data_IF_285946127873
#
_entry.id   IF_285946127873
#
_cell.length_a   1.000
_cell.length_b   1.000
_cell.length_c   1.000
_cell.angle_alpha   90.00
_cell.angle_beta   90.00
_cell.angle_gamma   90.00
#
_symmetry.space_group_name_H-M   'P 1'
#
loop_
_entity.id
_entity.type
_entity.pdbx_description
1 polymer ?
#
# COMPACT_ATOMS: atom_id res chain seq x y z
N UNK A 1 -1.67 -12.92 12.65
CA UNK A 1 -1.24 -12.60 11.72
C UNK A 1 -2.10 -11.68 10.72
N UNK A 2 -2.05 -10.10 11.42
CA UNK A 2 -3.33 -8.99 11.04
C UNK A 2 -2.98 -7.80 10.97
N UNK A 3 -1.78 -7.71 10.35
CA UNK A 3 -1.13 -6.30 10.95
C UNK A 3 -1.48 -5.40 9.97
N UNK A 4 -2.53 -5.69 9.15
CA UNK A 4 -2.51 -4.85 7.39
C UNK A 4 -3.88 -4.38 7.44
N UNK A 5 -4.95 -5.11 9.00
CA UNK A 5 -6.31 -5.01 8.38
C UNK A 5 -6.86 -3.66 9.39
N UNK A 6 -7.20 -2.72 8.25
CA UNK A 6 -8.20 -1.29 8.25
C UNK A 6 -8.54 -0.45 9.42
N UNK A 7 -8.80 1.16 9.28
CA UNK A 7 -9.76 1.48 8.17
C UNK A 7 -9.31 3.10 8.29
N UNK A 8 -8.54 3.45 7.48
CA UNK A 8 -8.52 4.33 6.96
C UNK A 8 -8.83 4.98 5.73
N UNK A 9 -8.97 4.21 4.88
CA UNK A 9 -9.77 3.76 3.41
C UNK A 9 -10.21 2.66 4.07
N UNK A 10 -11.57 2.70 4.64
CA UNK A 10 -12.32 1.73 4.88
C UNK A 10 -12.86 1.07 3.94
N UNK A 11 -12.92 2.17 2.50
CA UNK A 11 -12.90 1.67 1.10
C UNK A 11 -11.66 1.20 0.25
N UNK A 12 -10.56 0.59 0.53
CA UNK A 12 -9.65 -0.16 0.26
C UNK A 12 -10.15 -0.98 -0.57
N UNK A 13 -11.26 -2.22 -0.12
CA UNK A 13 -11.94 -3.15 -0.62
C UNK A 13 -12.75 -2.91 -1.74
N UNK A 14 -13.60 -1.65 -1.53
CA UNK A 14 -14.54 -0.68 -2.31
C UNK A 14 -13.49 -0.46 -3.50
N UNK A 15 -12.23 0.01 -3.21
CA UNK A 15 -11.98 1.51 -3.62
C UNK A 15 -10.85 0.25 -5.01
N UNK A 16 -10.64 -1.08 -4.55
CA UNK A 16 -9.95 -2.04 -5.10
C UNK A 16 -10.84 -3.00 -5.99
N UNK A 17 -12.11 -2.85 -6.11
CA UNK A 17 -13.14 -3.41 -6.25
C UNK A 17 -13.70 -2.54 -7.31
N UNK A 18 -14.10 -1.56 -7.31
CA UNK A 18 -14.34 -0.22 -8.38
C UNK A 18 -13.13 -0.15 -9.28
N UNK A 19 -11.93 0.10 -8.65
CA UNK A 19 -11.01 0.02 -9.74
C UNK A 19 -10.63 -1.23 -10.83
N UNK A 20 -11.28 -2.73 -10.52
CA UNK A 20 -10.86 -3.49 -10.93
C UNK A 20 -11.84 -3.96 -11.81
N UNK A 21 -13.36 -2.89 -11.46
CA UNK A 21 -14.32 -2.66 -12.84
C UNK A 21 -13.95 -1.97 -13.70
N UNK A 22 -13.90 -0.88 -13.38
CA UNK A 22 -13.83 0.85 -14.14
C UNK A 22 -12.69 0.40 -14.45
N UNK A 23 -11.12 0.10 -13.93
CA UNK A 23 -9.63 0.24 -14.71
C UNK A 23 -9.86 -0.02 -16.12
N UNK A 24 -10.71 -1.04 -16.22
CA UNK A 24 -10.52 -1.49 -17.90
C UNK A 24 -11.17 -0.65 -19.16
N UNK A 25 -11.97 0.31 -18.68
CA UNK A 25 -12.79 1.15 -19.09
C UNK A 25 -12.01 2.91 -19.02
N UNK A 26 -11.21 3.10 -17.93
CA UNK A 26 -10.32 4.26 -17.59
C UNK A 26 -9.10 3.88 -18.55
N UNK A 27 -8.74 2.83 -18.87
CA UNK A 27 -7.73 2.55 -19.41
C UNK A 27 -7.74 2.80 -21.03
N UNK A 28 -8.59 2.68 -21.44
CA UNK A 28 -9.28 2.39 -23.11
C UNK A 28 -9.44 4.35 -22.82
N UNK A 29 -9.65 5.27 -22.33
CA UNK A 29 -9.79 6.46 -22.18
C UNK A 29 -8.81 7.00 -22.11
N UNK A 30 -7.62 7.31 -22.39
CA UNK A 30 -6.27 7.36 -22.01
C UNK A 30 -5.57 8.49 -22.88
N UNK A 31 -6.10 9.60 -23.24
CA UNK A 31 -5.60 10.81 -24.13
C UNK A 31 -5.60 11.57 -22.34
N UNK A 32 -4.47 11.95 -21.95
CA UNK A 32 -3.66 12.98 -21.26
C UNK A 32 -4.03 13.77 -20.15
N UNK A 33 -5.35 13.38 -19.34
CA UNK A 33 -5.39 14.00 -17.92
C UNK A 33 -4.65 13.80 -16.50
N UNK A 34 -3.80 14.61 -16.25
CA UNK A 34 -2.99 15.02 -15.35
C UNK A 34 -3.03 13.94 -13.68
N UNK A 35 -4.72 13.70 -13.71
CA UNK A 35 -4.61 13.46 -12.26
C UNK A 35 -4.92 11.66 -12.37
N UNK A 36 -4.32 11.55 -14.19
CA UNK A 36 -4.83 9.75 -13.81
C UNK A 36 -3.40 8.89 -13.33
N UNK A 37 -2.05 9.66 -13.69
CA UNK A 37 -0.99 8.64 -12.68
C UNK A 37 -1.47 8.66 -11.18
N UNK A 38 -1.75 9.47 -10.65
CA UNK A 38 -1.98 9.17 -9.22
C UNK A 38 -3.10 7.96 -8.87
N UNK A 39 -4.27 8.08 -9.96
CA UNK A 39 -5.52 7.21 -9.45
C UNK A 39 -5.00 5.54 -9.49
N UNK A 40 -4.28 5.94 -11.03
CA UNK A 40 -3.71 4.54 -11.39
C UNK A 40 -2.38 4.07 -10.24
N UNK A 41 -1.81 4.79 -9.32
CA UNK A 41 -0.99 4.40 -8.36
C UNK A 41 -1.69 4.53 -7.15
N UNK A 42 -2.64 4.55 -6.71
CA UNK A 42 -3.52 3.77 -5.58
C UNK A 42 -4.42 2.95 -5.88
N UNK A 43 -4.96 3.11 -7.07
CA UNK A 43 -5.56 1.66 -7.44
C UNK A 43 -4.19 0.25 -7.42
N UNK A 44 -3.43 0.69 -8.26
CA UNK A 44 -2.38 -1.13 -7.89
C UNK A 44 -1.91 -0.99 -6.65
N UNK A 45 -1.64 0.26 -5.36
CA UNK A 45 -1.52 0.30 -4.32
C UNK A 45 -2.42 -0.73 -3.39
N UNK A 46 -3.93 -0.12 -3.42
CA UNK A 46 -4.81 -0.70 -3.22
C UNK A 46 -4.95 -2.45 -3.10
N UNK A 47 -4.68 -2.73 -4.22
CA UNK A 47 -4.73 -4.46 -4.81
C UNK A 47 -3.37 -5.07 -4.12
N UNK A 48 -2.16 -4.05 -4.20
CA UNK A 48 -1.26 -4.91 -3.53
C UNK A 48 -1.23 -5.06 -1.91
N UNK A 49 -2.36 -3.60 -1.27
CA UNK A 49 -2.69 -4.12 0.37
C UNK A 49 -3.85 -5.27 0.77
N UNK A 50 -4.48 -5.37 -0.16
CA UNK A 50 -5.72 -5.95 -0.18
C UNK A 50 -5.18 -7.37 -0.29
N UNK A 51 -4.57 -7.82 -1.34
CA UNK A 51 -3.40 -9.46 -1.74
C UNK A 51 -2.52 -9.54 -0.36
N UNK A 52 -2.52 -9.00 0.39
CA UNK A 52 -1.22 -8.75 1.46
C UNK A 52 -2.67 -9.82 2.72
N UNK A 53 -3.81 -8.78 2.96
CA UNK A 53 -4.74 -9.24 4.47
C UNK A 53 -5.16 -10.79 3.19
N UNK A 54 -6.05 -10.94 2.31
CA UNK A 54 -6.38 -12.06 1.59
C UNK A 54 -5.37 -13.01 2.26
N UNK A 55 -3.84 -13.56 1.64
CA UNK A 55 -3.00 -14.12 1.13
C UNK A 55 -2.60 -14.62 2.68
N UNK A 56 -2.53 -13.83 3.47
CA UNK A 56 -1.72 -13.90 5.07
C UNK A 56 -3.04 -14.14 6.03
N UNK A 57 -4.53 -13.63 5.95
CA UNK A 57 -4.93 -14.33 6.65
C UNK A 57 -5.85 -15.79 6.97
N UNK A 58 -4.89 -16.74 6.55
CA UNK A 58 -4.89 -17.76 6.71
C UNK A 58 -4.37 -18.90 7.97
N UNK A 59 -4.40 -18.05 9.03
CA UNK A 59 -4.26 -18.64 10.27
C UNK A 59 -4.89 -19.28 11.33
N UNK A 60 -6.48 -18.74 11.05
CA UNK A 60 -7.06 -19.27 12.14
C UNK A 60 -8.95 -19.60 11.83
N UNK A 61 -8.77 -20.44 11.08
CA UNK A 61 -10.15 -21.14 11.26
C UNK A 61 -10.46 -22.63 11.37
N UNK A 62 -10.52 -23.24 12.02
CA UNK A 62 -11.08 -24.36 12.53
C UNK A 62 -12.80 -23.80 12.42
N UNK A 63 -12.94 -24.39 11.18
CA UNK A 63 -14.43 -24.11 10.72
C UNK A 63 -14.73 -24.55 9.59
N UNK A 64 -15.74 -25.93 9.31
CA UNK A 64 -16.10 -26.29 8.24
C UNK A 64 -16.64 -25.42 7.78
N UNK A 65 -16.62 -25.44 6.57
CA UNK A 65 -17.04 -23.93 5.69
C UNK A 65 -17.03 -24.51 4.34
N UNK A 66 -18.42 -24.42 3.64
CA UNK A 66 -18.46 -24.86 2.38
C UNK A 66 -17.68 -24.41 1.17
N UNK A 67 -17.03 -25.27 0.55
CA UNK A 67 -16.20 -25.09 -1.09
C UNK A 67 -16.22 -24.31 -1.92
N UNK A 68 -17.71 -23.21 -1.91
CA UNK A 68 -18.00 -22.42 -2.62
C UNK A 68 -17.09 -20.53 -2.35
N UNK A 69 -17.10 -20.36 -1.29
CA UNK A 69 -16.39 -19.34 -0.38
C UNK A 69 -14.82 -19.23 -1.46
N UNK A 70 -14.03 -20.05 -1.59
CA UNK A 70 -12.63 -20.74 -1.84
C UNK A 70 -12.43 -20.51 -3.60
N UNK A 71 -13.52 -20.46 -4.20
CA UNK A 71 -13.09 -19.91 -5.36
C UNK A 71 -12.83 -18.79 -5.78
N UNK A 72 -14.66 -17.63 -5.11
CA UNK A 72 -14.41 -16.41 -5.41
C UNK A 72 -13.39 -16.02 -4.76
N UNK A 73 -12.58 -16.38 -3.95
CA UNK A 73 -11.37 -15.52 -3.32
C UNK A 73 -10.27 -15.64 -4.08
N UNK A 74 -10.04 -17.18 -4.24
CA UNK A 74 -8.61 -17.12 -5.39
C UNK A 74 -9.20 -16.24 -6.71
N UNK A 75 -9.94 -16.13 -7.27
CA UNK A 75 -10.71 -15.53 -8.75
C UNK A 75 -10.21 -13.97 -8.60
N UNK A 76 -10.65 -13.27 -6.94
CA UNK A 76 -10.52 -12.34 -6.57
C UNK A 76 -8.89 -11.87 -6.54
N UNK A 77 -8.11 -12.57 -6.02
CA UNK A 77 -6.62 -12.25 -5.55
C UNK A 77 -6.36 -12.33 -6.82
N UNK A 78 -6.62 -12.91 -8.18
CA UNK A 78 -5.80 -13.32 -9.27
C UNK A 78 -5.85 -12.50 -10.49
N UNK A 79 -7.34 -11.38 -9.93
CA UNK A 79 -7.59 -10.27 -10.62
C UNK A 79 -6.91 -8.89 -10.18
N UNK A 80 -6.91 -8.91 -8.92
CA UNK A 80 -5.69 -7.75 -8.03
C UNK A 80 -4.39 -7.84 -8.57
N UNK A 81 -3.80 -9.23 -8.57
CA UNK A 81 -2.64 -9.43 -9.47
C UNK A 81 -2.45 -8.81 -10.72
N UNK A 82 -3.40 -9.09 -11.54
CA UNK A 82 -3.19 -8.57 -12.93
C UNK A 82 -3.58 -7.20 -12.80
N UNK A 83 -4.30 -6.74 -12.53
CA UNK A 83 -4.53 -5.05 -12.09
C UNK A 83 -3.29 -4.62 -11.62
N UNK A 84 -2.81 -4.48 -10.67
CA UNK A 84 -1.54 -4.17 -9.93
C UNK A 84 -0.46 -4.27 -11.31
N UNK A 85 -0.06 -4.94 -11.71
CA UNK A 85 1.05 -5.08 -12.91
C UNK A 85 0.93 -4.95 -13.92
N UNK A 86 -0.48 -4.70 -14.54
CA UNK A 86 -1.23 -3.61 -15.76
C UNK A 86 -0.74 -1.97 -14.92
N UNK A 87 -0.97 -1.72 -14.10
CA UNK A 87 -1.12 -0.07 -13.22
C UNK A 87 0.61 0.14 -13.02
N UNK A 88 1.20 -0.83 -12.58
CA UNK A 88 2.60 -0.30 -12.50
C UNK A 88 3.56 -0.95 -14.16
N UNK A 89 3.04 -1.08 -15.41
CA UNK A 89 3.68 -1.12 -16.70
C UNK A 89 3.48 0.25 -17.18
N UNK A 90 1.75 0.67 -16.87
CA UNK A 90 1.48 2.15 -17.20
C UNK A 90 2.42 2.79 -16.32
N UNK A 91 2.48 3.12 -15.22
CA UNK A 91 3.95 3.50 -13.99
C UNK A 91 4.79 3.63 -15.30
N UNK A 92 5.85 2.72 -15.73
CA UNK A 92 6.97 2.90 -15.69
C UNK A 92 6.69 3.10 -17.07
N UNK A 93 5.75 3.41 -18.34
CA UNK A 93 5.63 3.51 -19.32
C UNK A 93 5.81 5.05 -19.03
N UNK A 94 5.06 5.86 -18.54
CA UNK A 94 5.41 7.17 -17.85
C UNK A 94 6.55 7.69 -17.49
N UNK A 95 7.32 7.13 -16.66
CA UNK A 95 8.29 7.77 -15.91
C UNK A 95 9.24 7.44 -17.11
N UNK A 96 9.28 6.76 -18.04
CA UNK A 96 9.87 6.52 -19.59
C UNK A 96 9.96 7.30 -20.43
N UNK A 97 8.44 7.84 -20.32
CA UNK A 97 8.05 8.95 -21.11
C UNK A 97 8.12 10.49 -21.09
N UNK A 98 8.98 10.34 -19.61
CA UNK A 98 9.43 11.64 -19.66
C UNK A 98 8.70 12.63 -18.23
N UNK A 99 7.90 11.69 -17.58
CA UNK A 99 7.53 11.76 -16.30
C UNK A 99 7.90 11.65 -14.86
N UNK A 100 9.46 12.34 -14.44
CA UNK A 100 10.52 11.73 -13.27
C UNK A 100 9.54 11.87 -12.07
N UNK A 101 8.67 12.47 -12.10
CA UNK A 101 7.47 13.14 -10.62
C UNK A 101 7.22 11.73 -10.29
N UNK A 102 6.65 10.47 -11.05
CA UNK A 102 6.22 9.62 -10.82
C UNK A 102 7.00 8.02 -10.35
N UNK A 103 8.22 8.39 -10.15
CA UNK A 103 9.33 7.34 -9.32
C UNK A 103 9.04 7.14 -8.30
N UNK A 104 8.53 8.17 -7.11
CA UNK A 104 8.25 7.21 -5.73
C UNK A 104 6.75 6.53 -6.11
N UNK A 105 6.36 7.08 -6.63
CA UNK A 105 4.66 5.73 -7.25
C UNK A 105 5.42 4.42 -7.48
N UNK A 106 6.20 3.96 -8.86
CA UNK A 106 6.85 3.52 -8.17
C UNK A 106 7.40 2.04 -7.90
N UNK A 107 8.67 2.96 -7.22
CA UNK A 107 9.16 2.36 -5.82
C UNK A 107 8.50 2.35 -4.49
N UNK A 108 7.60 2.47 -4.38
CA UNK A 108 6.27 2.34 -3.31
C UNK A 108 5.21 1.15 -3.66
N UNK A 109 5.12 0.67 -4.75
CA UNK A 109 4.67 -0.40 -5.87
C UNK A 109 5.84 -1.51 -5.90
N UNK A 110 6.80 -1.14 -6.02
CA UNK A 110 7.81 -2.27 -6.12
C UNK A 110 7.90 -2.83 -4.06
N UNK A 111 7.80 -1.56 -3.21
CA UNK A 111 8.02 -2.03 -2.02
C UNK A 111 7.02 -2.98 -1.47
N UNK A 112 5.71 -2.30 -1.90
CA UNK A 112 4.12 -3.46 -1.32
C UNK A 112 4.66 -4.88 -2.13
N UNK A 113 4.86 -4.96 -2.90
CA UNK A 113 5.39 -6.31 -4.16
C UNK A 113 6.11 -7.08 -3.05
N UNK A 114 7.26 -6.32 -2.99
CA UNK A 114 8.64 -7.29 -2.07
C UNK A 114 7.78 -7.43 -0.54
N UNK A 115 6.68 -6.61 0.04
CA UNK A 115 6.01 -6.91 1.56
C UNK A 115 5.35 -8.22 1.19
N UNK A 116 4.41 -8.29 -0.03
CA UNK A 116 3.56 -9.26 -0.43
C UNK A 116 4.49 -10.29 -0.61
N UNK A 117 5.86 -10.63 -0.63
CA UNK A 117 6.20 -11.35 -1.36
C UNK A 117 7.32 -12.05 0.26
N UNK A 118 6.89 -11.56 0.92
CA UNK A 118 7.81 -11.63 2.62
C UNK A 118 9.64 -11.46 2.16
N UNK A 119 9.53 -10.46 1.49
CA UNK A 119 10.91 -10.00 0.91
C UNK A 119 11.38 -8.19 1.94
N UNK A 120 11.38 -8.39 3.22
CA UNK A 120 11.06 -7.44 3.48
C UNK A 120 12.31 -6.44 3.61
N UNK A 121 13.92 -6.91 3.44
CA UNK A 121 14.88 -5.90 3.60
C UNK A 121 14.91 -5.02 1.82
N UNK A 122 14.48 -5.86 0.58
CA UNK A 122 14.49 -5.48 -0.42
C UNK A 122 13.07 -4.41 -0.50
N UNK A 123 11.66 -4.89 0.47
CA UNK A 123 10.84 -3.51 0.93
C UNK A 123 11.63 -2.34 1.40
N UNK A 124 11.92 -2.21 2.50
CA UNK A 124 12.61 -1.15 3.23
C UNK A 124 13.98 -0.82 2.39
N UNK A 125 14.51 -1.23 1.19
CA UNK A 125 15.52 -0.53 0.13
C UNK A 125 14.54 0.39 -0.58
N UNK A 126 13.20 -0.05 -1.14
CA UNK A 126 12.53 0.29 -1.79
C UNK A 126 11.48 1.56 -1.47
N UNK A 127 11.18 1.06 0.41
CA UNK A 127 10.37 2.52 1.08
C UNK A 127 11.72 3.53 1.03
N UNK A 128 12.71 3.53 1.79
CA UNK A 128 13.63 4.38 1.44
C UNK A 128 13.93 5.09 0.27
N UNK A 129 13.84 4.75 -0.78
CA UNK A 129 13.75 5.81 -1.88
C UNK A 129 12.78 6.08 -2.23
N UNK A 130 11.49 5.65 -2.10
CA UNK A 130 10.29 6.79 -1.79
C UNK A 130 10.49 7.67 -1.44
N UNK A 131 11.04 7.70 0.03
CA UNK A 131 10.83 8.69 0.91
C UNK A 131 12.41 9.88 0.66
N UNK A 132 13.15 8.92 -0.04
CA UNK A 132 14.44 10.57 -0.43
C UNK A 132 13.78 11.02 -1.33
N UNK A 133 13.14 10.61 -2.52
CA UNK A 133 12.75 11.26 -3.55
C UNK A 133 11.54 12.22 -3.02
N UNK A 134 10.13 11.55 -2.36
CA UNK A 134 9.25 12.21 -1.90
C UNK A 134 9.43 14.04 -1.25
N UNK A 135 10.78 13.57 -0.25
CA UNK A 135 11.37 14.71 0.56
C UNK A 135 12.12 15.74 -0.08
N UNK A 136 12.61 15.37 -0.74
CA UNK A 136 13.44 16.15 -1.97
C UNK A 136 12.78 17.03 -2.22
N UNK A 137 12.01 16.36 -3.04
CA UNK A 137 10.65 17.16 -3.74
C UNK A 137 8.99 18.23 -3.34
N UNK A 138 9.64 17.73 -1.38
CA UNK A 138 8.50 18.41 -1.10
C UNK A 138 7.15 17.85 -0.86
N UNK A 139 6.67 16.66 -1.46
CA UNK A 139 5.99 15.86 -1.38
C UNK A 139 5.21 15.18 0.15
N UNK A 140 5.00 16.31 0.77
CA UNK A 140 4.45 15.86 2.16
C UNK A 140 4.02 14.53 2.36
N UNK A 141 2.54 14.08 1.91
CA UNK A 141 1.54 13.72 2.23
C UNK A 141 2.22 11.79 1.58
N UNK A 142 3.44 12.11 0.54
CA UNK A 142 3.81 11.01 -0.38
C UNK A 142 4.65 10.23 1.06
N UNK A 143 5.76 11.12 1.34
CA UNK A 143 6.73 10.76 2.46
C UNK A 143 6.15 10.54 3.58
N UNK A 144 4.65 11.08 4.08
CA UNK A 144 4.64 10.48 4.87
C UNK A 144 3.49 9.19 4.91
N UNK A 145 3.21 8.78 3.75
CA UNK A 145 2.43 7.55 3.45
C UNK A 145 4.16 6.21 3.37
N UNK A 146 4.95 6.83 2.59
CA UNK A 146 6.30 5.64 2.89
C UNK A 146 6.63 5.63 3.88
N UNK A 147 6.66 6.78 4.49
CA UNK A 147 7.85 6.55 5.95
C UNK A 147 6.39 5.89 7.06
N UNK A 148 5.48 5.65 6.99
CA UNK A 148 4.54 4.76 7.68
C UNK A 148 4.56 3.44 7.33
N UNK A 149 4.60 3.09 6.17
CA UNK A 149 4.54 1.80 5.22
C UNK A 149 6.14 1.35 6.10
N UNK A 150 7.19 2.10 5.81
CA UNK A 150 8.51 1.67 6.77
C UNK A 150 8.70 0.85 7.73
N UNK A 151 7.83 2.21 8.48
CA UNK A 151 7.37 1.68 10.11
C UNK A 151 6.79 0.51 10.73
N UNK A 152 5.95 -0.05 9.89
CA UNK A 152 5.23 -1.39 9.86
C UNK A 152 5.96 -2.41 9.33
N UNK A 153 6.99 -2.47 8.31
CA UNK A 153 7.74 -3.01 7.89
C UNK A 153 8.99 -3.75 8.71
N UNK A 154 9.55 -2.50 9.66
CA UNK A 154 10.56 -2.63 10.56
C UNK A 154 10.01 -3.36 11.77
N UNK A 155 8.72 -3.18 12.12
CA UNK A 155 7.87 -3.25 12.92
C UNK A 155 7.81 -4.93 12.74
N UNK A 156 7.31 -5.61 11.77
CA UNK A 156 7.67 -6.93 11.31
C UNK A 156 9.07 -7.43 11.43
N UNK A 157 9.93 -6.84 11.20
CA UNK A 157 11.01 -7.62 11.58
C UNK A 157 12.18 -7.18 12.74
N UNK A 158 10.65 -6.88 13.98
CA UNK A 158 11.35 -6.87 15.40
C UNK A 158 12.41 -5.68 15.26
N UNK A 159 12.64 -4.70 14.57
CA UNK A 159 13.15 -3.22 14.79
C UNK A 159 12.12 -2.33 15.42
N UNK A 160 11.94 -2.67 16.78
CA UNK A 160 10.33 -1.84 17.62
C UNK A 160 11.07 -0.09 17.79
N UNK A 161 12.46 -0.13 18.09
CA UNK A 161 13.02 1.58 17.90
C UNK A 161 12.87 2.38 17.32
N UNK A 162 13.17 1.75 15.85
CA UNK A 162 13.36 2.50 14.75
C UNK A 162 11.93 2.29 13.66
N UNK A 163 11.20 1.18 13.85
CA UNK A 163 9.48 1.40 13.60
C UNK A 163 8.80 2.92 14.46
N UNK A 164 9.14 2.79 15.22
CA UNK A 164 8.51 3.52 16.39
C UNK A 164 8.82 5.07 15.98
N UNK A 165 10.29 5.17 15.80
CA UNK A 165 10.90 6.90 15.35
C UNK A 165 10.17 7.35 13.96
N UNK A 166 9.95 5.92 13.37
CA UNK A 166 9.39 6.09 12.20
C UNK A 166 7.68 6.30 11.79
N UNK A 167 7.85 6.39 13.05
CA UNK A 167 5.79 5.97 13.30
C UNK A 167 6.02 7.86 13.24
N UNK A 168 6.24 8.25 14.34
CA UNK A 168 6.14 9.49 14.80
C UNK A 168 6.40 10.52 14.00
N UNK A 169 7.46 10.22 13.21
CA UNK A 169 7.88 10.80 12.05
C UNK A 169 6.58 11.13 10.96
N UNK A 170 5.77 9.94 10.65
CA UNK A 170 4.86 9.77 9.64
C UNK A 170 3.59 10.59 10.58
N UNK A 171 3.73 10.73 11.54
CA UNK A 171 2.44 11.80 12.57
C UNK A 171 2.57 12.76 11.68
N UNK A 172 3.67 13.37 12.20
CA UNK A 172 4.24 14.94 12.37
C UNK A 172 3.85 15.27 10.47
N UNK A 173 4.56 14.65 9.68
CA UNK A 173 4.30 14.72 8.13
C UNK A 173 2.69 14.56 7.98
N UNK A 174 2.27 13.94 8.31
CA UNK A 174 0.25 13.87 7.94
C UNK A 174 0.00 15.30 8.80
N UNK A 175 0.08 15.40 9.96
CA UNK A 175 0.19 16.62 11.04
C UNK A 175 -0.19 17.99 10.18
N UNK A 176 1.78 18.28 9.47
CA UNK A 176 2.28 19.15 8.70
C UNK A 176 1.53 19.23 7.20
N UNK A 177 0.56 18.11 6.59
CA UNK A 177 -0.38 18.24 5.86
C UNK A 177 -1.46 18.44 5.98
N UNK A 178 -2.08 18.82 7.22
CA UNK A 178 -3.38 19.24 7.67
C UNK A 178 -4.07 17.86 7.40
N UNK A 179 -3.99 16.53 7.53
CA UNK A 179 -4.87 15.53 7.92
C UNK A 179 -4.87 14.96 8.96
N UNK A 180 -5.54 15.84 10.23
CA UNK A 180 -5.63 14.64 11.14
C UNK A 180 -6.40 14.00 11.42
N UNK A 181 -7.53 13.85 11.30
CA UNK A 181 -8.19 12.49 10.64
C UNK A 181 -7.25 11.18 10.10
N UNK A 182 -6.47 11.18 9.55
CA UNK A 182 -5.41 10.26 8.81
C UNK A 182 -4.52 9.54 10.02
N UNK A 183 -4.20 10.74 11.11
CA UNK A 183 -2.89 10.79 12.50
C UNK A 183 -4.07 9.92 13.13
N UNK A 184 -5.47 10.45 13.70
CA UNK A 184 -6.38 9.61 14.92
C UNK A 184 -6.38 8.12 14.33
N UNK A 185 -6.42 7.99 13.24
CA UNK A 185 -6.08 6.71 12.64
C UNK A 185 -5.17 6.05 12.96
N UNK A 186 -3.84 6.46 12.79
CA UNK A 186 -2.60 5.89 12.27
C UNK A 186 -2.49 5.52 13.83
N UNK A 187 -2.65 6.26 14.98
CA UNK A 187 -2.06 5.98 16.44
C UNK A 187 -3.22 5.13 16.44
N UNK A 188 -4.72 4.96 16.54
CA UNK A 188 -4.90 3.96 16.99
C UNK A 188 -5.06 2.92 16.69
N UNK A 189 -4.06 2.29 15.16
CA UNK A 189 -3.68 1.32 14.40
C UNK A 189 -2.45 0.77 15.05
N UNK A 190 -1.45 1.97 15.43
CA UNK A 190 0.06 1.12 15.78
C UNK A 190 0.25 0.75 16.83
N UNK A 191 -0.82 1.28 18.20
CA UNK A 191 -1.31 0.68 19.41
C UNK A 191 -1.53 -0.57 19.23
N UNK A 192 -3.13 -1.20 18.35
CA UNK A 192 -2.69 -2.38 17.94
C UNK A 192 -1.79 -2.92 17.26
N UNK A 193 -1.03 -3.11 16.90
CA UNK A 193 0.08 -3.09 15.93
C UNK A 193 1.69 -3.68 17.29
N UNK A 194 1.79 -2.79 17.92
CA UNK A 194 2.77 -3.16 18.76
C UNK A 194 2.14 -3.91 19.93
N UNK A 195 0.42 -3.99 20.23
CA UNK A 195 0.63 -4.98 21.39
C UNK A 195 0.56 -6.20 20.96
N UNK A 196 0.81 -6.33 19.76
CA UNK A 196 0.52 -7.62 18.63
C UNK A 196 2.10 -8.15 18.45
N UNK A 197 2.56 -7.44 18.27
CA UNK A 197 4.24 -7.23 18.37
C UNK A 197 4.91 -8.01 19.26
N UNK A 198 4.52 -7.74 20.60
CA UNK A 198 4.72 -7.72 21.81
C UNK A 198 4.87 -9.03 21.91
N UNK A 199 4.44 -10.55 21.43
CA UNK A 199 4.04 -11.75 21.73
C UNK A 199 5.38 -12.32 20.95
#
# INVERSE_FOLDING_TARGET
YTLFNAPIFGEFQIGADIIVDKLHDCVKDATGVALYPIRIFFGAYCCYITLSQTLHGKGDSNGSGSGTSIGNRKHKASAYRKTAKVCKQMLKKWIQGGNPNLTHCLSMLNAEKCVLKRKYDNAVGHYRAAIDFTRKRGFIHMEGLATERLAYCLLVQGEREDASALHEASIRLFSDWGADKKVEVMESRWQRAIERGGR
#
